data_IF_243784335453
#
_entry.id   IF_243784335453
#
_cell.length_a   1.000
_cell.length_b   1.000
_cell.length_c   1.000
_cell.angle_alpha   90.00
_cell.angle_beta   90.00
_cell.angle_gamma   90.00
#
_symmetry.space_group_name_H-M   'P 1'
#
loop_
_entity.id
_entity.type
_entity.pdbx_description
1 polymer ?
#
# COMPACT_ATOMS: atom_id res chain seq x y z
N UNK A 1 -13.26 8.33 42.47
CA UNK A 1 -12.53 9.35 41.26
C UNK A 1 -11.86 8.79 40.50
N UNK A 2 -12.02 7.84 39.46
CA UNK A 2 -11.45 7.48 38.01
C UNK A 2 -11.89 8.17 37.10
N UNK A 3 -10.34 9.17 36.77
CA UNK A 3 -10.91 9.91 35.33
C UNK A 3 -9.50 9.12 34.79
N UNK A 4 -10.00 9.05 33.33
CA UNK A 4 -8.85 8.20 32.35
C UNK A 4 -8.18 9.17 31.88
N UNK A 5 -6.61 9.06 32.22
CA UNK A 5 -5.68 9.41 31.61
C UNK A 5 -5.33 8.42 30.63
N UNK A 6 -5.84 8.20 29.13
CA UNK A 6 -4.91 7.19 28.47
C UNK A 6 -6.02 7.40 27.05
N UNK A 7 -6.26 8.69 26.30
CA UNK A 7 -6.92 8.54 24.91
C UNK A 7 -6.25 9.31 24.11
N UNK A 8 -4.73 9.47 24.40
CA UNK A 8 -3.88 10.24 23.12
C UNK A 8 -2.97 9.83 22.62
N UNK A 9 -2.43 8.60 22.61
CA UNK A 9 -1.11 7.46 22.45
C UNK A 9 -1.62 6.93 20.88
N UNK A 10 -2.39 5.95 20.59
CA UNK A 10 -3.14 4.76 20.34
C UNK A 10 -3.76 4.87 18.66
N UNK A 11 -3.91 6.37 18.23
CA UNK A 11 -3.77 6.03 16.92
C UNK A 11 -2.91 5.97 15.80
N UNK A 12 -1.57 5.71 16.20
CA UNK A 12 -0.47 5.74 15.32
C UNK A 12 -0.14 4.12 15.15
N UNK A 13 -0.82 3.30 16.49
CA UNK A 13 -0.31 2.05 16.26
C UNK A 13 -1.65 0.68 16.46
N UNK A 14 -2.75 1.34 15.68
CA UNK A 14 -3.57 0.28 15.54
C UNK A 14 -3.01 -0.85 14.12
N UNK A 15 -3.00 -2.30 14.70
CA UNK A 15 -2.06 -3.05 13.24
C UNK A 15 -3.19 -3.71 12.22
N UNK A 16 -4.87 -3.81 12.87
CA UNK A 16 -5.31 -4.06 11.58
C UNK A 16 -6.01 -2.91 10.83
N UNK A 17 -5.51 -1.53 11.57
CA UNK A 17 -6.15 -0.32 10.35
C UNK A 17 -4.91 -0.31 9.60
N UNK A 18 -3.83 -0.44 9.96
CA UNK A 18 -1.81 -0.50 9.22
C UNK A 18 -2.37 -1.82 8.53
N UNK A 19 -2.22 -2.73 8.68
CA UNK A 19 -3.37 -4.14 7.30
C UNK A 19 -4.14 -3.67 6.40
N UNK A 20 -5.35 -3.11 6.64
CA UNK A 20 -6.24 -2.32 6.11
C UNK A 20 -5.88 -0.99 4.60
N UNK A 21 -4.55 -0.39 5.67
CA UNK A 21 -3.80 0.68 4.59
C UNK A 21 -3.12 -0.06 3.44
N UNK A 22 -1.75 -0.84 4.04
CA UNK A 22 -1.30 -1.91 2.88
C UNK A 22 -2.41 -2.58 2.28
N UNK A 23 -3.41 -3.38 2.02
CA UNK A 23 -4.45 -3.65 1.11
C UNK A 23 -4.55 -3.11 0.50
N UNK A 24 -4.93 -1.41 0.69
CA UNK A 24 -5.66 -0.43 0.13
C UNK A 24 -4.39 0.35 -1.17
N UNK A 25 -3.25 0.39 -0.27
CA UNK A 25 -1.85 0.95 -0.66
C UNK A 25 -2.06 -0.43 -2.19
N UNK A 26 -1.48 -1.48 -2.08
CA UNK A 26 -1.69 -2.54 -2.78
C UNK A 26 -2.92 -2.77 -4.34
N UNK A 27 -3.70 -2.66 -3.47
CA UNK A 27 -4.91 -2.33 -4.64
C UNK A 27 -4.80 -0.93 -5.53
N UNK A 28 -4.76 0.04 -4.98
CA UNK A 28 -4.10 0.76 -6.07
C UNK A 28 -2.91 1.21 -6.82
N UNK A 29 -1.77 0.33 -6.39
CA UNK A 29 -0.65 -0.01 -7.34
C UNK A 29 -1.32 -1.09 -8.29
N UNK A 30 -1.73 -2.05 -7.88
CA UNK A 30 -2.37 -3.05 -9.17
C UNK A 30 -3.40 -2.74 -10.00
N UNK A 31 -4.15 -1.34 -9.40
CA UNK A 31 -5.12 -0.87 -10.41
C UNK A 31 -4.28 0.13 -11.52
N UNK A 32 -3.31 0.83 -10.61
CA UNK A 32 -2.20 1.83 -11.18
C UNK A 32 -1.09 0.93 -11.73
N UNK A 33 -0.04 0.10 -12.30
CA UNK A 33 1.10 -0.88 -12.39
C UNK A 33 2.29 0.34 -12.32
N UNK A 34 1.84 1.56 -13.38
CA UNK A 34 3.16 2.05 -13.68
C UNK A 34 2.85 2.86 -13.08
N UNK A 35 2.60 3.36 -11.71
CA UNK A 35 2.45 4.60 -10.87
C UNK A 35 3.93 4.64 -10.32
N UNK A 36 4.31 5.73 -9.72
CA UNK A 36 5.17 6.46 -9.61
C UNK A 36 5.27 7.53 -9.04
N UNK A 37 5.04 7.73 -7.00
CA UNK A 37 4.34 8.75 -6.40
C UNK A 37 5.11 8.73 -5.36
N UNK A 38 4.84 9.66 -4.52
CA UNK A 38 5.34 10.14 -3.31
C UNK A 38 4.65 9.55 -2.14
N UNK A 39 5.24 10.31 -1.00
CA UNK A 39 4.53 9.74 -0.03
C UNK A 39 3.10 10.89 0.65
N UNK A 40 3.73 12.00 0.07
CA UNK A 40 2.73 13.58 -0.05
C UNK A 40 1.48 12.77 -1.11
N UNK A 41 1.96 12.32 -3.14
CA UNK A 41 1.07 12.23 -3.70
C UNK A 41 0.26 11.19 -3.35
N UNK A 42 0.12 9.88 -2.61
CA UNK A 42 -0.60 9.00 -2.18
C UNK A 42 -1.05 9.15 -1.14
N UNK A 43 -0.59 9.55 0.09
CA UNK A 43 -1.72 10.31 0.97
C UNK A 43 -2.67 10.99 0.39
N UNK A 44 -2.49 12.05 -0.46
CA UNK A 44 -3.72 12.46 -0.99
C UNK A 44 -4.84 11.46 -1.67
N UNK A 45 -4.24 10.70 -2.57
CA UNK A 45 -4.74 9.75 -3.92
C UNK A 45 -5.72 8.59 -2.48
N UNK A 46 -5.20 8.09 -1.87
CA UNK A 46 -5.27 7.16 -0.51
C UNK A 46 -6.60 7.89 0.22
N UNK A 47 -7.23 8.94 0.36
CA UNK A 47 -7.32 9.79 1.70
C UNK A 47 -6.80 9.27 2.82
N UNK A 48 -5.73 9.37 2.89
CA UNK A 48 -5.00 8.91 4.24
C UNK A 48 -3.81 9.83 4.93
N UNK A 49 -3.65 9.80 5.87
CA UNK A 49 -2.64 10.46 6.37
C UNK A 49 -1.04 10.21 6.15
N UNK A 50 -0.09 11.33 5.81
CA UNK A 50 0.83 11.15 5.39
C UNK A 50 1.97 9.96 6.51
N UNK A 51 1.61 10.18 7.79
CA UNK A 51 2.20 9.21 8.79
C UNK A 51 1.56 7.95 8.62
N UNK A 52 0.18 7.41 8.09
CA UNK A 52 0.28 6.09 8.29
C UNK A 52 0.50 5.48 6.44
N UNK A 53 0.48 6.44 5.93
CA UNK A 53 1.01 6.06 4.26
C UNK A 53 2.85 5.87 4.17
N UNK A 54 3.22 6.56 5.47
CA UNK A 54 4.94 6.62 5.38
C UNK A 54 5.01 4.97 5.58
N UNK A 55 4.42 4.24 7.00
CA UNK A 55 4.15 3.48 7.44
C UNK A 55 4.26 2.05 6.74
N UNK A 56 2.83 1.70 5.47
CA UNK A 56 2.61 0.98 5.00
C UNK A 56 3.73 1.32 3.90
N UNK A 57 4.40 2.33 3.25
CA UNK A 57 5.40 2.19 2.14
C UNK A 57 6.44 1.66 2.70
N UNK A 58 6.98 1.59 4.13
CA UNK A 58 8.30 1.14 4.59
C UNK A 58 7.81 -0.30 4.82
N UNK A 59 6.85 -0.60 5.46
CA UNK A 59 6.16 -2.17 4.96
C UNK A 59 6.94 -3.09 4.00
N UNK A 60 5.62 -2.43 3.03
CA UNK A 60 5.89 -2.87 1.78
C UNK A 60 7.12 -2.85 0.96
N UNK A 61 7.75 -2.03 0.72
CA UNK A 61 9.40 -1.74 0.26
C UNK A 61 10.32 -2.81 1.61
N UNK A 62 10.43 -2.94 2.60
CA UNK A 62 10.71 -3.78 3.39
C UNK A 62 10.60 -5.26 3.03
N UNK A 63 9.64 -5.85 2.41
CA UNK A 63 9.33 -7.05 2.08
C UNK A 63 9.57 -7.00 0.64
N UNK A 64 10.38 -5.43 0.18
CA UNK A 64 10.50 -5.85 -1.23
C UNK A 64 9.67 -6.26 -2.33
N UNK A 65 8.40 -5.58 -2.19
CA UNK A 65 7.03 -5.61 -3.11
C UNK A 65 7.19 -3.90 -3.47
N UNK A 66 7.72 -3.00 -2.61
CA UNK A 66 8.32 -1.44 -3.23
C UNK A 66 9.15 -1.60 -3.22
N UNK A 67 9.60 -0.75 -4.36
CA UNK A 67 11.00 -0.11 -4.57
C UNK A 67 10.90 1.15 -4.27
N UNK A 68 12.33 1.80 -4.04
CA UNK A 68 12.25 3.34 -3.47
C UNK A 68 13.56 3.91 -5.02
N UNK A 69 12.93 4.53 -5.46
CA UNK A 69 13.98 5.72 -6.35
C UNK A 69 14.50 6.86 -5.07
N UNK A 70 15.87 6.65 -4.97
CA UNK A 70 17.00 7.98 -4.40
C UNK A 70 17.35 8.91 -4.81
N UNK A 71 16.11 9.78 -6.42
CA UNK A 71 16.89 10.91 -6.65
C UNK A 71 16.55 12.37 -5.57
N UNK A 72 16.08 13.32 -5.87
CA UNK A 72 15.75 14.65 -4.71
C UNK A 72 14.38 14.47 -3.88
N UNK A 73 13.69 13.47 -4.61
CA UNK A 73 12.42 13.27 -3.70
C UNK A 73 12.29 11.78 -3.99
N UNK A 74 11.62 10.91 -3.09
CA UNK A 74 11.46 9.61 -2.96
C UNK A 74 10.22 9.39 -3.29
N UNK A 75 10.41 8.27 -4.40
CA UNK A 75 9.52 7.81 -5.30
C UNK A 75 9.30 6.34 -4.99
N UNK A 76 8.20 6.36 -4.88
CA UNK A 76 7.46 4.60 -4.54
C UNK A 76 6.78 4.24 -6.22
N UNK A 77 7.30 3.03 -6.08
CA UNK A 77 6.30 1.74 -7.29
C UNK A 77 6.25 0.85 -6.70
N UNK A 78 5.79 0.18 -8.15
CA UNK A 78 5.93 -1.81 -7.79
C UNK A 78 6.96 -2.02 -8.13
N UNK A 79 7.96 -2.91 -7.29
CA UNK A 79 9.25 -3.59 -8.13
C UNK A 79 8.80 -4.47 -9.87
N UNK A 80 8.29 -4.84 -9.27
CA UNK A 80 7.60 -5.95 -10.71
C UNK A 80 6.14 -5.95 -10.92
N UNK A 81 6.35 -4.68 -11.27
CA UNK A 81 4.83 -3.68 -11.65
C UNK A 81 4.49 -4.31 -13.18
N UNK A 82 5.93 -4.08 -14.00
CA UNK A 82 5.20 -4.72 -15.68
C UNK A 82 5.19 -6.36 -15.39
N UNK A 83 5.74 -7.42 -14.72
CA UNK A 83 5.05 -8.41 -14.39
C UNK A 83 4.07 -8.71 -13.99
N UNK A 84 3.80 -8.18 -12.58
CA UNK A 84 2.22 -8.32 -12.03
C UNK A 84 1.26 -7.84 -13.45
N UNK A 85 1.36 -7.03 -13.82
CA UNK A 85 0.23 -6.33 -15.02
C UNK A 85 0.24 -7.62 -16.02
N UNK A 86 1.25 -7.78 -16.52
CA UNK A 86 1.61 -8.81 -17.43
C UNK A 86 0.85 -10.26 -17.22
N UNK A 87 1.03 -10.96 -16.01
CA UNK A 87 -0.15 -11.96 -16.15
C UNK A 87 -1.56 -11.69 -15.19
N UNK A 88 -1.86 -10.63 -15.01
CA UNK A 88 -3.09 -10.28 -14.34
C UNK A 88 -3.77 -10.03 -16.39
N UNK A 89 -3.23 -9.58 -17.06
CA UNK A 89 -3.51 -9.45 -18.42
C UNK A 89 -3.77 -10.77 -19.47
N UNK A 90 -3.05 -11.61 -18.84
CA UNK A 90 -2.79 -13.23 -19.74
C UNK A 90 -4.09 -14.17 -18.65
N UNK A 91 -4.58 -14.14 -17.18
CA UNK A 91 -5.09 -14.77 -16.53
C UNK A 91 -6.00 -14.08 -16.04
N UNK A 92 -6.97 -12.88 -16.23
CA UNK A 92 -7.78 -12.64 -15.47
C UNK A 92 -9.24 -12.66 -16.56
N UNK A 93 -8.46 -12.27 -18.03
CA UNK A 93 -9.17 -12.41 -19.44
C UNK A 93 -9.95 -14.06 -19.34
N UNK A 94 -9.34 -14.99 -18.44
CA UNK A 94 -9.83 -16.23 -18.63
C UNK A 94 -10.62 -16.25 -17.25
N UNK A 95 -11.81 -15.72 -17.53
CA UNK A 95 -12.50 -15.66 -15.77
C UNK A 95 -12.74 -17.07 -15.03
N UNK A 96 -12.79 -16.55 -13.56
CA UNK A 96 -12.27 -17.31 -12.90
C UNK A 96 -13.30 -18.74 -12.85
N UNK A 97 -12.34 -19.65 -13.80
CA UNK A 97 -12.90 -20.99 -13.69
C UNK A 97 -12.94 -21.54 -12.26
N UNK A 98 -13.88 -21.88 -12.05
CA UNK A 98 -14.14 -22.19 -10.29
C UNK A 98 -12.78 -23.66 -10.39
N UNK A 99 -12.50 -22.79 -8.79
CA UNK A 99 -11.41 -23.60 -7.90
C UNK A 99 -12.02 -25.38 -8.05
N UNK A 100 -10.97 -26.29 -8.51
CA UNK A 100 -11.27 -27.65 -8.39
C UNK A 100 -11.22 -27.92 -6.85
N UNK A 101 -12.21 -27.82 -6.69
CA UNK A 101 -13.18 -29.29 -5.36
C UNK A 101 -12.99 -27.99 -3.68
#
# INVERSE_FOLDING_TARGET
MGERMSENIHEELDPILQSIIRIEMLAFFQANPHTRDTVEGLALRLNRSRYQVKMALHALSALGILEMGAKKLTIYRLRNGGLISRYFQEHCEQGFSEPPF
#
